data_IF_295916064701
#
_entry.id   IF_295916064701
#
_cell.length_a   1.000
_cell.length_b   1.000
_cell.length_c   1.000
_cell.angle_alpha   90.00
_cell.angle_beta   90.00
_cell.angle_gamma   90.00
#
_symmetry.space_group_name_H-M   'P 1'
#
loop_
_entity.id
_entity.type
_entity.pdbx_description
1 polymer ?
#
# COMPACT_ATOMS: atom_id res chain seq x y z
N UNK A 1 0.63 -66.46 33.20
CA UNK A 1 -0.59 -65.40 32.32
C UNK A 1 0.35 -64.48 31.77
N UNK A 2 1.20 -63.44 30.85
CA UNK A 2 1.33 -62.82 30.50
C UNK A 2 0.65 -61.79 29.97
N UNK A 3 0.29 -60.79 30.16
CA UNK A 3 -0.21 -59.50 29.70
C UNK A 3 0.75 -58.85 29.41
N UNK A 4 0.39 -58.77 27.73
CA UNK A 4 1.13 -58.43 26.09
C UNK A 4 0.75 -56.61 25.94
N UNK A 5 1.24 -55.51 26.93
CA UNK A 5 1.06 -54.44 26.45
C UNK A 5 1.05 -53.69 25.39
N UNK A 6 -0.01 -53.67 24.50
CA UNK A 6 0.42 -53.19 23.29
C UNK A 6 0.88 -51.52 22.92
N UNK A 7 1.71 -51.28 23.17
CA UNK A 7 2.04 -49.45 22.25
C UNK A 7 1.27 -49.14 21.01
N UNK A 8 0.56 -48.74 21.27
CA UNK A 8 0.16 -47.80 19.77
C UNK A 8 0.10 -46.70 19.98
N UNK A 9 1.67 -46.55 19.00
CA UNK A 9 2.44 -45.19 18.61
C UNK A 9 1.68 -44.51 17.67
N UNK A 10 1.39 -43.27 18.19
CA UNK A 10 0.59 -42.10 16.97
C UNK A 10 1.66 -41.72 16.61
N UNK A 11 1.84 -41.96 15.23
CA UNK A 11 2.70 -41.13 14.31
C UNK A 11 1.96 -39.85 14.13
N UNK A 12 2.46 -38.71 14.65
CA UNK A 12 1.95 -37.65 14.30
C UNK A 12 2.53 -37.30 12.76
N UNK A 13 2.09 -36.90 11.81
CA UNK A 13 2.42 -36.71 9.89
C UNK A 13 2.23 -35.24 10.39
N UNK A 14 3.37 -34.04 10.86
CA UNK A 14 3.69 -32.75 10.32
C UNK A 14 3.10 -32.86 9.31
N UNK A 15 2.51 -32.27 8.04
CA UNK A 15 2.33 -31.92 7.07
C UNK A 15 2.98 -30.61 7.01
N UNK A 16 3.88 -30.19 6.83
CA UNK A 16 4.90 -28.67 6.71
C UNK A 16 3.60 -28.48 5.49
N UNK A 17 3.12 -27.16 5.68
CA UNK A 17 2.24 -26.80 4.59
C UNK A 17 3.83 -25.60 4.19
N UNK A 18 3.83 -25.94 3.02
CA UNK A 18 5.21 -25.19 2.39
C UNK A 18 4.21 -24.16 1.98
N UNK A 19 4.04 -22.52 2.79
CA UNK A 19 3.54 -21.43 1.90
C UNK A 19 4.25 -21.58 0.43
N UNK A 20 3.77 -21.22 -0.12
CA UNK A 20 4.13 -20.80 -1.67
C UNK A 20 4.77 -19.47 -1.54
N UNK A 21 6.06 -19.28 -1.99
CA UNK A 21 6.72 -17.97 -1.64
C UNK A 21 6.11 -17.46 -2.68
N UNK A 22 5.75 -15.75 -2.74
CA UNK A 22 5.17 -14.58 -3.50
C UNK A 22 5.84 -14.07 -4.02
N UNK A 23 6.23 -14.14 -5.30
CA UNK A 23 7.58 -13.95 -6.18
C UNK A 23 7.27 -12.22 -6.66
N UNK A 24 7.87 -11.63 -6.64
CA UNK A 24 6.97 -9.89 -7.17
C UNK A 24 8.74 -9.79 -7.72
N UNK A 25 8.71 -9.55 -9.40
CA UNK A 25 10.16 -9.15 -10.03
C UNK A 25 11.00 -9.60 -9.58
N UNK A 26 10.66 -10.97 -10.10
CA UNK A 26 12.31 -12.18 -9.46
C UNK A 26 12.88 -11.84 -8.22
N UNK A 27 11.88 -11.82 -7.25
CA UNK A 27 12.45 -11.39 -5.84
C UNK A 27 10.99 -12.08 -4.82
N UNK A 28 11.09 -12.61 -4.02
CA UNK A 28 10.35 -13.20 -2.83
C UNK A 28 9.93 -12.02 -2.14
N UNK A 29 8.83 -11.98 -1.94
CA UNK A 29 8.22 -10.64 -0.81
C UNK A 29 8.10 -11.72 0.45
N UNK A 30 9.02 -11.14 1.59
CA UNK A 30 8.56 -11.03 2.93
C UNK A 30 7.21 -11.17 3.82
N UNK A 31 7.17 -11.58 4.61
CA UNK A 31 5.82 -11.74 4.74
C UNK A 31 5.60 -10.41 5.53
N UNK A 32 6.44 -9.61 5.94
CA UNK A 32 6.11 -8.20 6.07
C UNK A 32 5.71 -7.33 5.32
N UNK A 33 6.16 -7.74 4.02
CA UNK A 33 5.84 -6.73 2.77
C UNK A 33 4.52 -7.37 2.38
N UNK A 34 3.36 -9.04 2.25
CA UNK A 34 2.55 -8.78 2.35
C UNK A 34 1.59 -8.33 3.25
N UNK A 35 2.24 -8.74 4.29
CA UNK A 35 1.25 -7.93 5.65
C UNK A 35 0.84 -6.80 5.15
N UNK A 36 2.10 -5.84 4.53
CA UNK A 36 1.64 -4.57 4.24
C UNK A 36 0.90 -4.44 3.13
N UNK A 37 0.94 -5.28 2.06
CA UNK A 37 0.15 -5.26 1.12
C UNK A 37 -1.66 -5.71 1.73
N UNK A 38 -1.56 -6.89 2.83
CA UNK A 38 -2.93 -6.94 2.99
C UNK A 38 -3.70 -5.80 3.53
N UNK A 39 -3.02 -5.46 4.55
CA UNK A 39 -3.43 -4.45 5.34
C UNK A 39 -3.65 -2.64 4.23
N UNK A 40 -2.77 -2.49 3.54
CA UNK A 40 -3.62 -1.58 2.31
C UNK A 40 -4.11 -1.72 1.74
N UNK A 41 -5.04 -2.68 1.09
CA UNK A 41 -6.12 -3.65 0.82
C UNK A 41 -7.04 -3.25 1.31
N UNK A 42 -6.81 -3.38 2.69
CA UNK A 42 -8.42 -3.33 3.61
C UNK A 42 -8.97 -2.21 4.14
N UNK A 43 -7.21 -1.20 3.74
CA UNK A 43 -7.78 0.29 4.77
C UNK A 43 -8.39 1.08 3.24
N UNK A 44 -8.28 0.51 1.67
CA UNK A 44 -8.46 1.68 0.73
C UNK A 44 -10.06 0.88 0.16
N UNK A 45 -10.41 -0.77 0.66
CA UNK A 45 -11.68 -1.22 0.33
C UNK A 45 -12.62 -0.54 0.82
N UNK A 46 -13.27 0.14 1.51
CA UNK A 46 -14.56 0.87 2.17
C UNK A 46 -14.84 2.05 1.21
N UNK A 47 -13.54 2.80 0.44
CA UNK A 47 -13.49 3.62 -0.60
C UNK A 47 -13.52 2.96 -1.76
N UNK A 48 -13.47 2.14 -2.02
CA UNK A 48 -12.89 1.53 -3.52
C UNK A 48 -11.84 1.40 -4.12
N UNK A 49 -10.85 1.59 -3.14
CA UNK A 49 -9.67 1.94 -3.30
C UNK A 49 -8.94 0.42 -3.05
N UNK A 50 -9.51 -0.42 -2.37
CA UNK A 50 -8.25 -1.84 -1.71
C UNK A 50 -7.68 -2.08 -2.65
N UNK A 51 -7.43 -2.30 -4.05
CA UNK A 51 -6.50 -3.14 -4.82
C UNK A 51 -5.61 -1.59 -5.21
N UNK A 52 -6.40 -0.59 -5.74
CA UNK A 52 -5.79 0.63 -6.15
C UNK A 52 -4.46 0.98 -4.97
N UNK A 53 -4.75 1.09 -3.70
CA UNK A 53 -3.53 1.77 -2.13
C UNK A 53 -3.22 0.49 -2.40
N UNK A 54 -3.47 -1.16 -2.34
CA UNK A 54 -2.12 -2.00 -2.29
C UNK A 54 -0.99 -1.92 -3.27
N UNK A 55 -1.39 -1.58 -4.78
CA UNK A 55 -0.70 -1.74 -5.67
C UNK A 55 -0.07 -0.02 -5.58
N UNK A 56 -0.59 1.12 -4.92
CA UNK A 56 0.52 2.20 -4.78
C UNK A 56 1.63 1.75 -3.74
N UNK A 57 1.11 1.02 -2.30
CA UNK A 57 2.05 0.70 -1.58
C UNK A 57 2.93 -0.59 -1.65
N UNK A 58 2.48 -1.01 -3.05
CA UNK A 58 4.33 -2.16 -3.72
C UNK A 58 4.68 -0.82 -5.03
N UNK A 59 4.38 -0.09 -5.40
CA UNK A 59 4.91 0.75 -6.28
C UNK A 59 5.67 1.82 -6.05
N UNK A 60 5.00 2.09 -4.51
CA UNK A 60 6.16 3.68 -4.24
C UNK A 60 6.96 2.75 -2.95
N UNK A 61 6.95 1.94 -2.38
CA UNK A 61 8.09 2.05 -1.05
C UNK A 61 8.11 -0.25 -1.19
N UNK A 62 7.77 -0.85 -2.21
CA UNK A 62 7.92 -1.47 -2.45
C UNK A 62 7.67 -2.54 -0.96
N UNK A 63 6.30 -2.24 -0.49
CA UNK A 63 5.25 -2.57 0.41
C UNK A 63 5.69 -2.42 1.42
N UNK A 64 6.17 -1.10 2.07
CA UNK A 64 7.01 -0.63 2.99
C UNK A 64 8.20 -0.86 3.54
N UNK A 65 9.26 -1.54 2.35
CA UNK A 65 10.51 -1.22 2.42
C UNK A 65 11.30 -0.12 2.58
N UNK A 66 10.26 0.98 1.84
CA UNK A 66 11.36 2.21 1.62
C UNK A 66 10.52 3.38 2.19
N UNK A 67 10.35 3.64 3.42
CA UNK A 67 9.54 4.27 3.54
C UNK A 67 10.04 5.85 3.93
N UNK A 68 10.98 6.41 3.67
CA UNK A 68 11.87 8.05 3.51
C UNK A 68 12.27 7.93 2.29
N UNK A 69 12.51 9.24 1.50
CA UNK A 69 12.52 9.97 0.58
C UNK A 69 12.64 11.44 0.86
N UNK A 70 14.09 11.58 1.45
CA UNK A 70 14.80 12.80 1.54
C UNK A 70 14.51 14.10 0.45
N UNK A 71 15.29 13.54 -0.63
CA UNK A 71 15.29 13.98 -1.60
C UNK A 71 14.05 14.86 -2.83
N UNK A 72 13.00 14.09 -2.21
CA UNK A 72 11.44 14.54 -2.92
C UNK A 72 10.46 14.97 -1.84
N UNK A 73 10.91 14.54 -1.24
CA UNK A 73 9.95 14.85 0.68
C UNK A 73 8.83 13.63 0.46
N UNK A 74 9.32 12.43 0.09
CA UNK A 74 8.12 11.87 0.03
C UNK A 74 8.20 10.92 1.19
N UNK A 75 6.89 10.35 2.35
CA UNK A 75 7.33 9.45 3.27
C UNK A 75 5.92 8.85 3.65
N UNK A 76 6.21 7.51 4.32
CA UNK A 76 5.25 6.36 4.55
C UNK A 76 5.35 5.60 3.41
N UNK A 77 4.43 4.75 3.42
CA UNK A 77 4.26 3.79 2.63
C UNK A 77 3.89 3.92 1.43
N UNK A 78 2.95 4.79 1.40
CA UNK A 78 2.39 5.03 -0.05
C UNK A 78 3.18 6.65 0.04
N UNK A 79 4.30 6.88 -0.27
CA UNK A 79 5.54 8.19 -0.46
C UNK A 79 4.39 9.32 -0.63
N UNK A 80 3.45 9.63 0.34
CA UNK A 80 3.24 10.89 0.14
C UNK A 80 3.95 11.84 0.41
N UNK A 81 3.74 12.84 -0.36
CA UNK A 81 4.97 14.57 0.08
C UNK A 81 4.45 15.20 0.62
N UNK A 82 5.03 15.43 1.50
CA UNK A 82 4.90 16.28 2.39
C UNK A 82 3.93 17.62 1.94
N UNK A 83 4.79 18.48 1.34
CA UNK A 83 4.53 19.90 1.00
C UNK A 83 2.81 20.00 0.38
N UNK A 84 2.56 18.53 -0.46
CA UNK A 84 1.31 18.66 -1.42
C UNK A 84 0.34 18.20 0.09
N UNK A 85 0.65 17.21 0.91
CA UNK A 85 -0.16 16.43 1.93
C UNK A 85 -0.58 17.93 3.12
N UNK A 86 0.62 18.66 2.95
CA UNK A 86 0.51 19.72 4.19
C UNK A 86 -1.01 20.63 3.24
N UNK A 87 -0.21 21.17 2.29
CA UNK A 87 -1.16 22.16 1.43
C UNK A 87 -2.54 21.65 1.28
N UNK A 88 -3.01 19.79 1.03
CA UNK A 88 -4.12 19.33 1.02
C UNK A 88 -4.89 19.72 2.52
N UNK A 89 -4.15 19.18 3.37
CA UNK A 89 -4.76 19.69 4.59
C UNK A 89 -5.12 21.05 5.11
N UNK A 90 -3.92 21.90 4.29
CA UNK A 90 -5.01 23.12 4.78
C UNK A 90 -5.89 23.67 3.78
N UNK A 91 -6.23 23.40 2.85
CA UNK A 91 -7.73 23.67 2.18
C UNK A 91 -8.50 22.44 2.54
N UNK A 92 -8.22 21.55 2.60
CA UNK A 92 -9.74 21.10 3.47
C UNK A 92 -10.00 21.63 4.85
N UNK A 93 -9.06 21.48 5.99
CA UNK A 93 -9.32 22.01 7.37
C UNK A 93 -9.94 23.82 7.23
N UNK A 94 -9.35 24.83 6.29
CA UNK A 94 -9.15 26.63 5.89
C UNK A 94 -8.32 26.68 7.26
N UNK A 95 -7.60 25.89 8.08
CA UNK A 95 -6.25 26.10 9.21
C UNK A 95 -4.78 26.05 8.38
N UNK A 96 -3.53 27.28 8.38
CA UNK A 96 -2.24 26.63 8.12
C UNK A 96 -1.67 25.72 9.23
N UNK A 97 -0.69 25.35 8.64
CA UNK A 97 0.32 24.32 9.65
C UNK A 97 1.53 24.96 9.79
N UNK A 98 1.46 25.03 11.16
CA UNK A 98 2.91 25.64 11.65
C UNK A 98 4.22 24.18 11.61
N UNK A 99 5.42 25.00 11.70
CA UNK A 99 6.14 24.13 11.72
C UNK A 99 6.47 22.24 12.43
N UNK A 100 6.16 22.69 13.52
CA UNK A 100 6.03 21.72 14.85
C UNK A 100 4.50 20.88 14.34
N UNK A 101 3.38 21.13 13.45
CA UNK A 101 2.55 20.21 12.96
C UNK A 101 2.86 19.42 11.96
N UNK A 102 3.89 19.93 10.80
CA UNK A 102 3.96 19.26 9.71
C UNK A 102 5.35 18.19 10.03
N UNK A 103 6.18 18.54 10.75
CA UNK A 103 7.14 17.63 11.59
C UNK A 103 6.17 16.64 12.03
N UNK A 104 5.06 16.70 13.27
CA UNK A 104 4.39 15.49 13.51
C UNK A 104 3.72 14.94 12.09
N UNK A 105 2.96 15.56 11.50
CA UNK A 105 2.64 14.96 10.25
C UNK A 105 3.68 13.86 9.21
N UNK A 106 4.75 14.19 9.20
CA UNK A 106 5.87 13.58 8.70
C UNK A 106 6.40 12.66 9.66
N UNK A 107 5.79 12.48 10.68
CA UNK A 107 6.57 11.27 11.62
C UNK A 107 5.45 10.33 11.79
N UNK A 108 4.37 10.83 11.40
CA UNK A 108 2.90 9.94 11.69
C UNK A 108 2.68 9.29 10.16
N UNK A 109 3.30 10.23 8.90
CA UNK A 109 3.33 9.24 7.62
C UNK A 109 4.09 8.15 7.98
N UNK A 110 5.32 8.58 8.11
CA UNK A 110 6.55 7.58 8.64
C UNK A 110 6.36 6.44 9.50
N UNK A 111 5.24 6.61 10.77
CA UNK A 111 5.59 5.37 11.76
C UNK A 111 4.02 4.65 11.78
N UNK A 112 3.17 5.30 11.45
CA UNK A 112 1.69 4.90 10.89
C UNK A 112 1.27 4.93 9.42
N UNK A 113 1.18 3.19 9.03
CA UNK A 113 0.39 2.93 7.77
C UNK A 113 -1.02 3.37 7.79
N UNK A 114 -1.49 3.63 9.08
CA UNK A 114 -3.20 4.01 9.12
C UNK A 114 -2.99 5.69 8.53
N UNK A 115 -2.53 5.89 9.18
CA UNK A 115 -2.00 8.11 9.39
C UNK A 115 -1.52 7.83 7.75
N UNK A 116 -0.60 7.05 6.84
CA UNK A 116 -0.36 7.45 5.69
C UNK A 116 -0.91 7.03 4.67
N UNK A 117 -2.04 5.70 4.78
CA UNK A 117 -2.84 5.89 4.27
C UNK A 117 -4.01 6.57 4.16
N UNK A 118 -4.61 7.48 5.48
CA UNK A 118 -5.92 7.85 5.36
C UNK A 118 -5.09 9.03 4.19
N UNK A 119 -4.26 9.74 4.40
CA UNK A 119 -3.74 10.92 3.45
C UNK A 119 -3.36 10.29 1.96
N UNK A 120 -3.36 9.32 1.51
CA UNK A 120 -3.47 8.76 0.51
C UNK A 120 -4.39 8.59 -0.20
N UNK A 121 -5.38 7.82 0.41
CA UNK A 121 -6.88 8.19 0.20
C UNK A 121 -7.45 9.34 0.06
N UNK A 122 -7.36 10.72 1.07
CA UNK A 122 -7.61 11.70 0.91
C UNK A 122 -7.36 12.20 -0.37
N UNK A 123 -5.74 12.17 -1.13
CA UNK A 123 -5.58 12.33 -2.14
C UNK A 123 -6.02 12.16 -3.55
N UNK A 124 -6.55 10.39 -3.59
CA UNK A 124 -7.46 9.75 -4.24
C UNK A 124 -8.64 9.72 -4.71
N UNK A 125 -9.66 10.00 -3.41
CA UNK A 125 -10.89 10.98 -3.07
C UNK A 125 -10.88 12.05 -3.76
N UNK A 126 -9.74 13.53 -3.33
CA UNK A 126 -9.76 14.16 -4.30
C UNK A 126 -9.69 14.57 -5.71
N UNK A 127 -8.60 13.76 -6.58
CA UNK A 127 -8.62 13.39 -7.55
C UNK A 127 -9.95 12.81 -8.33
N UNK A 128 -10.65 12.00 -7.39
CA UNK A 128 -11.79 11.10 -8.06
C UNK A 128 -13.10 12.33 -8.41
N UNK A 129 -13.11 13.01 -7.65
CA UNK A 129 -13.66 14.16 -7.90
C UNK A 129 -13.64 15.30 -8.65
N UNK A 130 -12.12 15.27 -9.01
CA UNK A 130 -11.49 16.15 -10.40
C UNK A 130 -11.81 15.59 -11.64
N UNK A 131 -11.41 14.23 -11.45
CA UNK A 131 -11.61 13.43 -12.63
C UNK A 131 -12.88 12.46 -12.75
N UNK A 132 -14.06 13.51 -12.35
CA UNK A 132 -15.19 12.69 -12.67
C UNK A 132 -15.64 10.93 -12.22
N UNK A 133 -14.67 10.30 -11.78
CA UNK A 133 -14.36 9.04 -11.27
C UNK A 133 -13.79 8.29 -12.22
N UNK A 134 -13.31 8.69 -13.42
CA UNK A 134 -12.20 8.13 -14.24
C UNK A 134 -11.09 7.53 -13.27
N UNK A 135 -11.30 6.65 -13.04
CA UNK A 135 -10.04 5.63 -12.13
C UNK A 135 -8.91 5.76 -13.20
N UNK A 136 -8.51 5.87 -13.94
CA UNK A 136 -7.61 5.95 -15.19
C UNK A 136 -6.95 7.18 -15.14
N UNK A 137 -7.53 8.38 -14.66
CA UNK A 137 -7.06 9.59 -15.01
C UNK A 137 -6.66 9.85 -13.31
N UNK A 138 -7.93 9.12 -12.44
CA UNK A 138 -7.27 9.67 -10.77
C UNK A 138 -6.13 8.69 -10.52
N UNK A 139 -5.49 7.58 -11.17
CA UNK A 139 -4.37 7.04 -10.76
C UNK A 139 -3.57 7.95 -11.71
N UNK A 140 -3.27 8.22 -12.67
CA UNK A 140 -2.50 9.18 -13.25
C UNK A 140 -1.85 10.56 -12.51
N UNK A 141 -3.39 10.93 -12.04
CA UNK A 141 -3.05 12.13 -11.27
C UNK A 141 -2.62 12.33 -9.84
N UNK A 142 -3.03 10.87 -9.27
CA UNK A 142 -1.95 10.56 -7.81
C UNK A 142 -0.76 10.89 -7.86
N UNK A 143 0.34 10.84 -9.15
CA UNK A 143 1.50 11.08 -9.42
C UNK A 143 1.85 12.27 -10.41
N UNK A 144 1.17 12.77 -11.17
CA UNK A 144 1.51 13.59 -12.13
C UNK A 144 0.40 14.47 -12.10
N UNK A 145 -0.59 14.95 -10.91
CA UNK A 145 -1.28 16.35 -10.35
C UNK A 145 -2.14 16.35 -11.52
N UNK A 146 -2.61 17.87 -12.35
CA UNK A 146 -3.26 18.23 -12.66
C UNK A 146 -2.86 17.78 -14.41
N UNK A 147 -1.16 17.26 -14.75
CA UNK A 147 -1.25 16.50 -16.04
C UNK A 147 -0.47 15.38 -16.08
N UNK A 148 -2.15 15.10 -15.85
CA UNK A 148 -2.17 13.54 -15.95
C UNK A 148 -1.80 12.42 -17.45
N UNK A 149 -1.71 13.30 -18.16
CA UNK A 149 -1.13 13.05 -19.60
C UNK A 149 -0.10 13.11 -20.22
N UNK A 150 0.75 13.68 -18.90
CA UNK A 150 2.44 13.67 -18.84
C UNK A 150 3.19 12.19 -18.89
N UNK A 151 4.65 12.03 -19.56
CA UNK A 151 4.97 10.32 -19.85
C UNK A 151 4.86 10.03 -18.06
N UNK A 152 5.35 10.71 -17.51
CA UNK A 152 5.57 10.21 -15.72
C UNK A 152 3.96 9.74 -15.49
N UNK A 153 2.95 10.38 -15.83
CA UNK A 153 1.90 10.33 -15.23
C UNK A 153 0.96 9.17 -15.98
N UNK A 154 1.34 8.77 -17.15
CA UNK A 154 1.27 7.36 -17.93
C UNK A 154 2.15 6.10 -17.83
N UNK A 155 3.28 6.92 -17.46
CA UNK A 155 4.06 5.20 -16.97
C UNK A 155 3.50 4.66 -15.62
N UNK A 156 3.02 5.77 -14.86
CA UNK A 156 2.90 5.22 -12.83
C UNK A 156 1.21 4.46 -13.49
N UNK A 157 0.18 4.72 -14.25
CA UNK A 157 -0.88 3.99 -14.30
C UNK A 157 -0.23 2.89 -14.65
N UNK A 158 0.77 2.64 -15.72
CA UNK A 158 1.22 1.39 -16.33
C UNK A 158 1.50 0.31 -15.27
N UNK A 159 2.72 1.30 -14.44
CA UNK A 159 3.22 0.50 -12.87
C UNK A 159 1.65 -0.17 -12.55
N UNK A 160 1.01 0.82 -12.20
CA UNK A 160 -0.32 0.34 -11.19
C UNK A 160 -0.99 -0.89 -11.51
N UNK A 161 -1.22 -0.42 -13.01
CA UNK A 161 -2.08 -1.83 -13.72
C UNK A 161 -1.29 -2.55 -13.59
N UNK A 162 -0.17 -3.26 -14.11
CA UNK A 162 0.29 -4.07 -13.68
C UNK A 162 0.90 -4.59 -12.24
N UNK A 163 0.76 -3.95 -11.18
CA UNK A 163 1.00 -4.40 -10.01
C UNK A 163 -1.12 -4.96 -9.67
N UNK A 164 -1.98 -4.28 -10.08
CA UNK A 164 -3.27 -4.73 -9.69
C UNK A 164 -3.72 -6.41 -10.41
N UNK A 165 -2.30 -6.28 -11.41
CA UNK A 165 -2.84 -7.42 -12.19
C UNK A 165 -2.19 -8.63 -11.67
N UNK A 166 -0.83 -8.53 -11.00
CA UNK A 166 -0.09 -9.38 -10.45
C UNK A 166 -0.82 -9.87 -9.35
N UNK A 167 -1.40 -8.43 -8.09
CA UNK A 167 -2.19 -8.52 -7.05
C UNK A 167 -3.26 -9.79 -6.99
N UNK A 168 -4.04 -9.28 -8.20
CA UNK A 168 -5.44 -10.13 -8.65
C UNK A 168 -4.83 -11.86 -9.15
N UNK A 169 -3.43 -11.82 -9.46
CA UNK A 169 -2.70 -13.69 -9.52
C UNK A 169 -2.29 -14.48 -8.21
N UNK A 170 -1.93 -13.60 -7.77
CA UNK A 170 -1.27 -14.38 -6.57
C UNK A 170 -2.45 -14.56 -5.40
N UNK A 171 -3.18 -13.64 -5.28
CA UNK A 171 -4.32 -13.50 -4.28
C UNK A 171 -4.18 -12.82 -3.12
N UNK A 172 -2.37 -12.62 -2.74
CA UNK A 172 -1.63 -12.02 -1.66
C UNK A 172 -2.36 -11.41 -1.08
N UNK A 173 -3.01 -10.22 -1.34
CA UNK A 173 -3.69 -9.05 -0.94
C UNK A 173 -5.12 -9.62 0.05
N UNK A 174 -5.68 -10.73 0.49
CA UNK A 174 -6.79 -11.54 0.84
C UNK A 174 -6.51 -12.65 1.91
N UNK A 175 -5.51 -12.70 2.24
CA UNK A 175 -4.95 -13.92 3.47
C UNK A 175 -5.81 -13.64 4.49
#
# INVERSE_FOLDING_TARGET
>A
MKSGSILVGILLLLTSISANAVMYENRELTDSQIYTIQRAYELGESSGFGLTLAAIALTESRAGKFLINNRTGDYGVFQNNLKYTVKRVEQLTGAKMGWRQQRKLRSELINSMESSANYALMELEYWKKIRNGDWKMVVKSYNAGYSPNSADGIEYYERIAKNIKFLRSCGCYRQ
#
